data_IF_936245266040
#
_entry.id   IF_936245266040
#
_cell.length_a   1.000
_cell.length_b   1.000
_cell.length_c   1.000
_cell.angle_alpha   90.00
_cell.angle_beta   90.00
_cell.angle_gamma   90.00
#
_symmetry.space_group_name_H-M   'P 1'
#
loop_
_entity.id
_entity.type
_entity.pdbx_description
1 polymer ?
#
# COMPACT_ATOMS: atom_id res chain seq x y z
N UNK A 1 -3.90 -9.45 -11.41
CA UNK A 1 -3.99 -8.16 -10.88
C UNK A 1 -4.90 -8.64 -9.51
N UNK A 2 -3.83 -7.95 -8.69
CA UNK A 2 -4.45 -8.30 -7.23
C UNK A 2 -4.10 -6.41 -6.31
N UNK A 3 -4.60 -6.47 -5.56
CA UNK A 3 -3.95 -5.65 -4.50
C UNK A 3 -3.91 -6.09 -3.20
N UNK A 4 -2.38 -5.82 -2.88
CA UNK A 4 -1.76 -6.13 -1.88
C UNK A 4 -1.88 -5.05 -0.65
N UNK A 5 -1.86 -5.67 0.38
CA UNK A 5 -2.22 -4.52 1.79
C UNK A 5 -1.33 -4.90 2.74
N UNK A 6 -0.06 -3.98 3.27
CA UNK A 6 0.39 -4.08 4.29
C UNK A 6 -0.22 -3.75 5.24
N UNK A 7 -0.91 -4.58 6.12
CA UNK A 7 -2.02 -4.69 7.01
C UNK A 7 -2.23 -4.03 8.44
N UNK A 8 -0.82 -4.82 8.91
CA UNK A 8 -0.15 -4.03 10.15
C UNK A 8 -0.85 -2.61 10.18
N UNK A 9 0.37 -2.28 9.39
CA UNK A 9 0.36 -0.59 8.93
C UNK A 9 -0.57 0.19 8.85
N UNK A 10 -1.93 -0.57 8.19
CA UNK A 10 -2.79 -0.10 7.12
C UNK A 10 -3.61 0.75 8.40
N UNK A 11 -4.36 1.99 8.14
CA UNK A 11 -5.66 2.82 9.17
C UNK A 11 -6.78 1.21 8.74
N UNK A 12 -7.84 1.64 9.87
CA UNK A 12 -9.08 0.83 9.62
C UNK A 12 -9.97 1.55 8.77
N UNK A 13 -10.39 2.73 8.49
CA UNK A 13 -10.76 3.17 7.69
C UNK A 13 -10.17 3.40 6.28
N UNK A 14 -9.12 3.12 6.08
CA UNK A 14 -8.84 2.58 5.20
C UNK A 14 -8.77 1.11 4.21
N UNK A 15 -9.19 0.47 4.86
CA UNK A 15 -8.77 -0.72 4.85
C UNK A 15 -10.90 -1.00 4.38
N UNK A 16 -11.24 -0.51 5.39
CA UNK A 16 -13.02 -0.31 4.71
C UNK A 16 -13.43 0.41 3.14
N UNK A 17 -12.52 1.04 3.65
CA UNK A 17 -12.50 1.48 1.33
C UNK A 17 -12.30 0.45 0.67
N UNK A 18 -10.90 0.01 0.87
CA UNK A 18 -10.72 -1.08 0.43
C UNK A 18 -11.31 -2.23 0.11
N UNK A 19 -12.05 -2.82 0.78
CA UNK A 19 -13.25 -3.54 1.39
C UNK A 19 -14.49 -3.22 0.22
N UNK A 20 -14.81 -2.32 0.04
CA UNK A 20 -15.96 -1.92 -0.79
C UNK A 20 -15.43 -1.61 -2.14
N UNK A 21 -13.89 -1.22 -1.88
CA UNK A 21 -13.58 -1.27 -3.50
C UNK A 21 -13.52 -2.58 -4.07
N UNK A 22 -13.05 -3.33 -3.66
CA UNK A 22 -12.88 -4.96 -3.83
C UNK A 22 -14.09 -5.34 -4.16
N UNK A 23 -15.03 -5.40 -3.82
CA UNK A 23 -16.13 -5.68 -4.03
C UNK A 23 -16.51 -5.41 -5.41
N UNK A 24 -16.89 -3.62 -5.32
CA UNK A 24 -16.94 -2.98 -6.85
C UNK A 24 -16.43 -3.60 -7.88
N UNK A 25 -15.14 -3.28 -8.00
CA UNK A 25 -14.31 -3.85 -8.96
C UNK A 25 -13.75 -5.00 -9.00
N UNK A 26 -14.52 -6.06 -8.31
CA UNK A 26 -14.65 -7.43 -8.63
C UNK A 26 -12.88 -7.85 -8.72
N UNK A 27 -11.89 -6.80 -7.89
CA UNK A 27 -10.69 -7.39 -7.57
C UNK A 27 -10.20 -8.14 -6.52
N UNK A 28 -9.04 -8.65 -7.10
CA UNK A 28 -9.11 -9.93 -5.68
C UNK A 28 -8.12 -8.55 -4.87
N UNK A 29 -8.29 -8.58 -3.37
CA UNK A 29 -7.90 -7.82 -2.19
C UNK A 29 -6.94 -8.90 -1.03
N UNK A 30 -5.07 -8.64 -1.06
CA UNK A 30 -4.87 -9.65 -0.19
C UNK A 30 -4.05 -8.80 1.35
N UNK A 31 -4.74 -8.59 2.40
CA UNK A 31 -4.32 -8.11 3.28
C UNK A 31 -2.99 -9.30 3.85
N UNK A 32 -1.89 -8.78 3.63
CA UNK A 32 -0.96 -9.42 4.42
C UNK A 32 -0.31 -9.00 6.00
N UNK A 33 -0.34 -9.21 7.01
CA UNK A 33 -0.45 -8.96 8.29
C UNK A 33 0.40 -10.42 9.41
N UNK A 34 0.99 -9.89 10.73
CA UNK A 34 1.84 -11.08 11.01
C UNK A 34 0.80 -11.40 12.33
N UNK A 35 -0.62 -11.34 12.21
CA UNK A 35 -1.29 -11.15 12.97
C UNK A 35 -2.94 -11.60 12.27
N UNK A 36 -4.21 -12.58 13.38
CA UNK A 36 -5.34 -12.78 12.87
C UNK A 36 -5.86 -11.87 12.40
N UNK A 37 -6.60 -11.35 11.16
CA UNK A 37 -7.41 -10.42 10.82
C UNK A 37 -8.90 -10.76 10.67
N UNK A 38 -9.93 -9.82 10.98
CA UNK A 38 -11.05 -10.20 10.41
C UNK A 38 -11.41 -9.54 9.30
N UNK A 39 -12.07 -9.82 8.43
CA UNK A 39 -12.27 -9.06 7.11
C UNK A 39 -13.62 -9.54 6.89
N UNK A 40 -14.19 -8.88 5.87
CA UNK A 40 -15.67 -8.98 5.33
C UNK A 40 -15.85 -10.70 4.53
N UNK A 41 -16.70 -11.35 4.62
CA UNK A 41 -16.96 -13.08 4.12
C UNK A 41 -17.12 -11.92 3.12
N UNK A 42 -16.14 -12.68 1.40
CA UNK A 42 -16.09 -12.32 0.22
C UNK A 42 -14.97 -13.51 -0.21
N UNK A 43 -15.38 -13.88 -1.82
CA UNK A 43 -14.45 -14.13 -2.69
C UNK A 43 -13.33 -13.62 -3.01
N UNK A 44 -13.32 -12.22 -2.60
CA UNK A 44 -12.43 -11.06 -3.54
C UNK A 44 -11.16 -10.85 -2.51
N UNK A 45 -11.33 -11.22 -0.81
CA UNK A 45 -11.09 -10.29 0.21
C UNK A 45 -10.30 -11.42 0.85
N UNK A 46 -8.89 -11.85 1.06
CA UNK A 46 -8.64 -12.58 1.97
C UNK A 46 -7.37 -12.16 2.44
N UNK A 47 -7.10 -13.21 3.53
CA UNK A 47 -5.56 -12.50 4.77
C UNK A 47 -4.68 -13.23 4.24
N UNK A 48 -3.43 -13.15 4.02
CA UNK A 48 -2.65 -13.50 4.27
C UNK A 48 -1.62 -13.63 5.85
N UNK A 49 -1.67 -14.75 6.27
CA UNK A 49 -0.72 -14.52 8.12
C UNK A 49 0.77 -14.61 7.88
N UNK A 50 1.57 -13.82 7.73
CA UNK A 50 2.80 -14.54 8.32
C UNK A 50 3.70 -14.27 9.09
N UNK A 51 4.91 -14.68 9.68
CA UNK A 51 5.09 -14.83 10.95
C UNK A 51 5.90 -13.54 11.39
N UNK A 52 5.88 -12.94 12.45
CA UNK A 52 6.17 -12.36 13.21
C UNK A 52 7.65 -11.70 12.63
N UNK A 53 8.33 -10.43 12.81
CA UNK A 53 9.46 -10.47 12.17
C UNK A 53 9.60 -9.01 11.65
N UNK A 54 10.57 -8.42 11.66
CA UNK A 54 11.47 -7.45 10.74
C UNK A 54 10.84 -7.48 9.37
N UNK A 55 10.25 -6.85 8.43
CA UNK A 55 10.42 -6.82 6.81
C UNK A 55 9.82 -8.34 6.44
N UNK A 56 8.66 -9.29 7.36
CA UNK A 56 8.49 -10.55 6.97
C UNK A 56 6.97 -10.21 6.15
N UNK A 57 6.50 -9.56 6.57
CA UNK A 57 5.55 -9.17 5.56
C UNK A 57 5.45 -8.23 4.49
N UNK A 58 6.58 -7.55 4.75
CA UNK A 58 7.45 -6.90 3.55
C UNK A 58 7.47 -7.73 2.29
N UNK A 59 8.16 -8.54 2.49
CA UNK A 59 9.44 -9.28 1.57
C UNK A 59 7.90 -10.61 1.24
N UNK A 60 7.23 -10.70 1.17
CA UNK A 60 6.06 -12.24 1.33
C UNK A 60 5.69 -11.34 0.33
N UNK A 61 4.90 -9.68 0.53
CA UNK A 61 4.37 -8.88 -0.72
C UNK A 61 5.12 -8.98 -1.92
N UNK A 62 6.50 -8.44 -1.67
CA UNK A 62 7.31 -8.41 -2.69
C UNK A 62 7.69 -9.85 -3.59
N UNK A 63 7.89 -10.91 -2.52
CA UNK A 63 8.09 -12.16 -3.13
C UNK A 63 6.20 -12.70 -3.99
N UNK A 64 5.30 -11.72 -4.26
CA UNK A 64 4.14 -12.28 -4.80
C UNK A 64 3.62 -11.49 -5.53
N UNK A 65 4.18 -10.23 -5.33
CA UNK A 65 3.59 -8.92 -6.60
C UNK A 65 4.05 -9.15 -8.03
N UNK A 66 3.06 -9.11 -8.60
CA UNK A 66 3.73 -9.25 -10.25
C UNK A 66 3.29 -7.53 -10.67
N UNK A 67 3.92 -7.51 -11.67
CA UNK A 67 3.86 -6.05 -12.62
C UNK A 67 1.97 -5.93 -12.77
N UNK A 68 1.87 -4.63 -12.69
CA UNK A 68 0.45 -4.20 -12.96
C UNK A 68 -0.75 -4.31 -11.91
N UNK A 69 0.09 -5.27 -10.94
CA UNK A 69 -0.93 -5.36 -9.30
C UNK A 69 -0.18 -3.64 -8.83
N UNK A 70 -1.37 -3.67 -7.77
CA UNK A 70 -1.29 -2.39 -6.69
C UNK A 70 -0.61 -3.16 -5.06
N UNK A 71 -0.06 -2.01 -4.45
CA UNK A 71 0.36 -2.34 -3.47
C UNK A 71 0.32 -1.08 -2.56
N UNK A 72 -0.48 -1.42 -0.98
CA UNK A 72 -0.93 -0.24 -0.46
C UNK A 72 -0.22 -0.16 0.71
N UNK A 73 0.78 0.60 0.95
CA UNK A 73 2.11 0.75 1.90
C UNK A 73 2.31 2.05 2.30
N UNK A 74 2.80 2.65 3.22
CA UNK A 74 3.45 3.55 3.67
C UNK A 74 4.91 3.20 3.72
N UNK A 75 5.39 2.19 3.63
CA UNK A 75 6.71 1.54 4.39
C UNK A 75 7.69 2.30 2.55
N UNK A 76 8.72 2.96 2.84
CA UNK A 76 9.06 3.49 1.54
C UNK A 76 10.24 2.26 0.30
N UNK A 77 10.75 1.39 1.41
CA UNK A 77 11.28 0.34 0.53
C UNK A 77 10.72 -0.62 0.09
N UNK A 78 9.30 -0.87 0.77
CA UNK A 78 8.67 -1.93 0.64
C UNK A 78 7.93 -1.25 -1.08
N UNK A 79 7.42 -0.10 -1.14
CA UNK A 79 7.00 0.87 -2.69
C UNK A 79 7.84 0.57 -3.67
N UNK A 80 9.28 1.04 -3.05
CA UNK A 80 10.06 0.97 -4.00
C UNK A 80 10.48 -0.34 -4.93
N UNK A 81 10.22 -1.08 -4.26
CA UNK A 81 10.63 -2.55 -4.30
C UNK A 81 9.57 -3.17 -5.68
N UNK A 82 8.08 -2.69 -5.21
CA UNK A 82 6.87 -3.23 -5.68
C UNK A 82 7.16 -2.42 -6.87
N UNK A 83 7.47 -0.91 -7.14
CA UNK A 83 7.60 0.22 -8.13
C UNK A 83 8.48 -1.28 -9.50
N UNK A 84 9.77 -1.33 -8.87
CA UNK A 84 10.58 -1.68 -9.71
C UNK A 84 10.22 -2.99 -10.46
N UNK A 85 9.28 -4.33 -9.63
CA UNK A 85 9.04 -5.07 -10.04
C UNK A 85 7.77 -4.37 -11.34
N UNK A 86 7.44 -4.03 -11.85
CA UNK A 86 6.21 -3.09 -12.61
C UNK A 86 4.91 -3.04 -11.83
N UNK A 87 4.95 -3.12 -10.64
CA UNK A 87 3.66 -2.78 -10.07
C UNK A 87 3.47 -1.60 -8.99
N UNK A 88 2.18 -0.77 -9.27
CA UNK A 88 2.05 0.61 -8.70
C UNK A 88 1.87 0.68 -6.86
N UNK A 89 2.35 1.85 -6.21
CA UNK A 89 2.30 2.09 -4.90
C UNK A 89 1.17 2.95 -4.42
N UNK A 90 0.72 2.86 -3.69
CA UNK A 90 -0.30 4.25 -3.19
C UNK A 90 -0.08 3.86 -1.39
N UNK A 91 0.15 5.23 -1.26
CA UNK A 91 0.42 5.22 0.63
C UNK A 91 -1.49 5.84 0.92
N UNK A 92 -1.83 4.98 2.21
CA UNK A 92 -3.04 5.72 2.80
C UNK A 92 -3.22 6.81 2.81
N UNK A 93 -2.50 7.44 2.79
CA UNK A 93 -2.73 9.09 2.79
C UNK A 93 -3.19 9.54 0.92
N UNK A 94 -3.34 8.58 -0.02
CA UNK A 94 -4.00 8.96 -0.82
C UNK A 94 -2.40 9.40 -2.03
N UNK A 95 -1.28 9.42 -1.75
CA UNK A 95 -0.80 9.44 -2.23
C UNK A 95 0.18 8.50 -3.19
N UNK A 96 0.28 8.63 -4.70
CA UNK A 96 0.90 7.54 -5.61
C UNK A 96 2.26 7.85 -5.48
N UNK A 97 3.23 6.89 -5.33
CA UNK A 97 4.24 6.44 -5.56
C UNK A 97 4.83 6.37 -7.32
N UNK A 98 5.79 7.40 -7.65
CA UNK A 98 6.38 7.21 -9.41
C UNK A 98 7.74 6.93 -8.68
N UNK A 99 8.35 6.08 -10.04
CA UNK A 99 9.92 6.10 -9.74
C UNK A 99 10.74 7.46 -9.72
N UNK A 100 10.13 8.57 -10.19
CA UNK A 100 11.00 9.39 -9.24
C UNK A 100 10.98 9.79 -7.76
N UNK A 101 9.43 9.89 -7.48
CA UNK A 101 9.50 10.50 -6.40
C UNK A 101 9.77 9.56 -5.56
N UNK A 102 9.80 7.82 -5.23
CA UNK A 102 10.22 6.90 -4.70
C UNK A 102 11.94 7.21 -4.37
N UNK A 103 12.39 7.41 -5.21
CA UNK A 103 14.35 7.92 -4.99
C UNK A 103 13.93 9.34 -4.22
N UNK A 104 13.58 9.97 -4.34
CA UNK A 104 13.03 11.22 -3.25
C UNK A 104 12.91 11.11 -2.33
N UNK A 105 11.88 9.87 -2.00
CA UNK A 105 11.31 9.53 -0.65
C UNK A 105 12.30 8.96 0.40
N UNK A 106 13.34 7.52 -0.44
CA UNK A 106 14.23 7.25 0.18
C UNK A 106 15.32 7.70 0.85
N UNK A 107 15.83 9.12 0.12
CA UNK A 107 16.74 9.99 0.32
C UNK A 107 16.39 10.42 2.02
N UNK A 108 14.83 10.95 1.54
CA UNK A 108 14.35 11.78 2.67
C UNK A 108 14.16 11.15 3.95
N UNK A 109 14.30 9.97 3.49
CA UNK A 109 14.02 8.73 4.69
C UNK A 109 15.45 8.44 5.38
N UNK A 110 16.58 8.32 4.54
CA UNK A 110 17.74 8.24 5.35
C UNK A 110 18.24 9.66 5.82
N UNK A 111 17.99 10.46 5.52
CA UNK A 111 18.16 11.90 6.28
C UNK A 111 17.36 11.72 7.75
N UNK A 112 16.11 11.46 7.21
CA UNK A 112 15.51 11.75 8.58
C UNK A 112 16.15 10.74 10.18
N UNK A 113 16.20 9.48 9.31
CA UNK A 113 16.79 8.74 10.01
C UNK A 113 18.22 8.91 10.85
N UNK A 114 18.70 9.92 10.06
CA UNK A 114 20.40 10.21 10.57
C UNK A 114 19.96 11.43 11.42
N UNK A 115 18.76 11.98 11.80
CA UNK A 115 18.49 12.99 12.40
C UNK A 115 18.28 12.40 13.81
N UNK A 116 17.38 11.41 13.83
CA UNK A 116 17.13 10.54 14.86
C UNK A 116 18.06 10.17 15.64
N UNK A 117 19.30 9.47 14.96
CA UNK A 117 20.26 8.67 15.66
C UNK A 117 21.44 10.11 16.15
N UNK A 118 21.24 11.48 15.63
CA UNK A 118 21.93 12.61 16.23
C UNK A 118 21.10 13.14 17.34
N UNK A 119 19.75 12.50 17.75
CA UNK A 119 19.52 13.01 18.84
C UNK A 119 17.77 14.02 18.47
N UNK A 120 17.69 14.42 17.44
CA UNK A 120 17.04 15.19 16.97
C UNK A 120 15.87 15.16 17.23
N UNK A 121 14.72 15.25 17.59
CA UNK A 121 12.61 15.01 17.62
C UNK A 121 12.35 15.17 16.23
N UNK A 122 12.03 14.90 15.12
CA UNK A 122 11.28 14.96 14.38
C UNK A 122 9.85 14.82 15.01
N UNK A 123 8.75 15.45 14.82
CA UNK A 123 7.10 15.12 14.49
C UNK A 123 6.87 13.82 14.02
N UNK A 124 5.69 13.28 14.84
CA UNK A 124 5.52 11.88 13.95
C UNK A 124 4.54 12.86 13.08
N UNK A 125 3.70 11.56 11.99
CA UNK A 125 3.56 11.70 11.08
C UNK A 125 1.62 12.03 12.03
N UNK A 126 0.81 12.99 11.47
CA UNK A 126 0.06 13.66 11.57
C UNK A 126 -1.55 12.16 11.39
N UNK A 127 -2.62 12.23 12.32
CA UNK A 127 -3.25 11.46 12.40
C UNK A 127 -4.16 11.35 10.64
N UNK A 128 -4.75 9.97 10.59
CA UNK A 128 -5.60 10.38 9.47
C UNK A 128 -6.54 11.36 9.16
N UNK A 129 -6.67 12.11 8.21
CA UNK A 129 -7.78 13.04 8.57
C UNK A 129 -8.78 12.56 7.19
N UNK A 130 -9.80 13.52 7.19
CA UNK A 130 -11.25 13.20 6.17
C UNK A 130 -10.67 13.40 4.98
N UNK A 131 -9.84 14.47 4.66
CA UNK A 131 -8.98 15.17 3.55
C UNK A 131 -7.82 13.65 3.16
N UNK A 132 -7.73 13.43 3.53
CA UNK A 132 -7.13 12.04 3.44
C UNK A 132 -7.42 11.10 2.81
N UNK A 133 -8.55 10.52 3.40
CA UNK A 133 -9.20 9.63 3.22
C UNK A 133 -10.06 9.64 1.44
N UNK A 134 -10.51 10.52 1.38
CA UNK A 134 -10.81 11.02 0.10
C UNK A 134 -10.16 11.18 -0.67
N UNK A 135 -8.88 11.70 -0.82
CA UNK A 135 -7.53 11.32 -1.12
C UNK A 135 -6.76 10.09 -1.44
N UNK A 136 -7.20 9.14 -0.56
CA UNK A 136 -6.95 7.58 -0.71
C UNK A 136 -8.38 7.18 -1.94
N UNK A 137 -9.49 7.44 -2.06
CA UNK A 137 -10.70 6.79 -2.50
C UNK A 137 -10.69 7.16 -3.58
N UNK A 138 -9.43 8.43 -3.97
CA UNK A 138 -9.72 9.39 -5.47
C UNK A 138 -8.49 8.57 -6.17
N UNK A 139 -7.89 8.44 -5.66
CA UNK A 139 -6.31 7.45 -6.46
C UNK A 139 -6.21 6.24 -6.56
N UNK A 140 -6.88 5.82 -5.12
CA UNK A 140 -7.36 4.07 -5.59
C UNK A 140 -8.61 4.07 -7.21
N UNK A 141 -9.49 5.09 -7.18
CA UNK A 141 -10.54 4.95 -8.15
C UNK A 141 -9.40 5.18 -9.60
N UNK A 142 -8.71 6.67 -9.75
CA UNK A 142 -7.92 6.79 -10.60
C UNK A 142 -6.92 5.68 -11.44
N UNK A 143 -6.34 4.95 -10.24
CA UNK A 143 -5.62 3.59 -10.48
C UNK A 143 -6.43 2.79 -11.46
N UNK A 144 -7.57 2.31 -11.05
CA UNK A 144 -8.53 1.60 -11.37
C UNK A 144 -8.98 2.18 -12.85
N UNK A 145 -9.31 3.34 -13.17
CA UNK A 145 -9.35 3.57 -14.40
C UNK A 145 -8.59 3.21 -15.14
N UNK A 146 -7.31 3.61 -14.66
CA UNK A 146 -5.93 3.32 -15.47
C UNK A 146 -5.76 2.22 -16.35
N UNK A 147 -6.20 1.27 -15.24
CA UNK A 147 -6.40 -0.41 -15.34
C UNK A 147 -6.92 -0.70 -16.45
N UNK A 148 -8.67 -0.11 -16.15
CA UNK A 148 -9.40 -0.56 -17.53
C UNK A 148 -9.12 -0.05 -18.62
N UNK A 149 -8.56 1.07 -18.79
CA UNK A 149 -8.08 1.69 -20.13
C UNK A 149 -7.27 0.47 -21.23
N UNK A 150 -6.44 0.31 -19.84
CA UNK A 150 -4.88 -0.38 -20.73
C UNK A 150 -5.38 -2.17 -20.93
N UNK A 151 -6.51 -2.49 -20.06
CA UNK A 151 -7.38 -3.62 -20.62
C UNK A 151 -8.18 -3.14 -21.89
N UNK A 152 -8.88 -2.34 -22.11
CA UNK A 152 -9.86 -2.09 -23.17
C UNK A 152 -9.25 -1.80 -24.40
N UNK A 153 -7.55 -1.55 -24.37
CA UNK A 153 -6.77 -1.26 -25.88
C UNK A 153 -6.77 -2.85 -25.99
N UNK A 154 -6.62 -3.89 -25.47
CA UNK A 154 -6.33 -5.11 -26.52
C UNK A 154 -7.16 -5.96 -26.91
#
# INVERSE_FOLDING_TARGET
MTIWVDADACPNVIKEILYRAAERMQMPLVLVANQSLRVPPSRFIRTLRVAAGFDVADNEIVRQCEAGDLVITADIPLAAEAIEKGAAAINPRGERYTPASIRERLTMRDFMDTLRASGIQTGGPDSLSQRDRQAFAAELEKWWLEVQRSRGQM
#
